data_IF_802069316645
#
_entry.id   IF_802069316645
#
_cell.length_a   1.000
_cell.length_b   1.000
_cell.length_c   1.000
_cell.angle_alpha   90.00
_cell.angle_beta   90.00
_cell.angle_gamma   90.00
#
_symmetry.space_group_name_H-M   'P 1'
#
loop_
_entity.id
_entity.type
_entity.pdbx_description
1 polymer ?
#
# COMPACT_ATOMS: atom_id res chain seq x y z
N UNK A 1 3.78 79.03 -36.40
CA UNK A 1 4.78 77.92 -36.59
C UNK A 1 5.06 77.38 -34.96
N UNK A 2 4.72 76.34 -34.26
CA UNK A 2 5.11 76.02 -33.03
C UNK A 2 4.66 74.06 -33.15
N UNK A 3 5.70 73.55 -33.42
CA UNK A 3 5.63 72.49 -33.14
C UNK A 3 5.53 71.56 -31.79
N UNK A 4 4.34 71.24 -31.55
CA UNK A 4 4.19 70.38 -29.94
C UNK A 4 4.84 68.98 -30.48
N UNK A 5 6.22 68.51 -29.82
CA UNK A 5 6.13 67.19 -29.83
C UNK A 5 4.65 66.40 -28.53
N UNK A 6 4.54 65.81 -28.82
CA UNK A 6 3.54 65.13 -27.80
C UNK A 6 4.78 63.46 -27.63
N UNK A 7 5.18 63.36 -26.36
CA UNK A 7 6.02 62.23 -25.74
C UNK A 7 4.62 60.80 -25.60
N UNK A 8 4.96 60.03 -26.40
CA UNK A 8 3.37 58.98 -25.53
C UNK A 8 4.58 58.19 -24.88
N UNK A 9 4.49 58.15 -23.44
CA UNK A 9 5.22 57.35 -22.60
C UNK A 9 4.62 55.73 -22.40
N UNK A 10 5.23 54.84 -23.07
CA UNK A 10 4.75 53.43 -23.02
C UNK A 10 4.89 52.82 -21.40
N UNK A 11 4.63 52.59 -20.84
CA UNK A 11 3.99 52.20 -19.52
C UNK A 11 4.10 50.68 -19.24
N UNK A 12 5.37 49.88 -19.86
CA UNK A 12 5.62 48.08 -19.54
C UNK A 12 5.35 47.73 -18.37
N UNK A 13 3.58 47.34 -17.98
CA UNK A 13 2.99 46.64 -17.10
C UNK A 13 3.48 45.16 -16.75
N UNK A 14 4.74 45.22 -16.18
CA UNK A 14 5.36 43.66 -15.50
C UNK A 14 4.12 42.72 -14.79
N UNK A 15 3.07 42.09 -15.59
CA UNK A 15 2.03 41.12 -15.13
C UNK A 15 3.00 40.05 -14.27
N UNK A 16 2.98 40.25 -13.19
CA UNK A 16 3.25 39.05 -12.09
C UNK A 16 2.02 38.25 -12.14
N UNK A 17 2.51 36.86 -12.70
CA UNK A 17 1.78 35.38 -12.82
C UNK A 17 1.99 35.15 -11.40
N UNK A 18 0.75 35.15 -10.61
CA UNK A 18 1.10 34.22 -9.69
C UNK A 18 1.17 32.65 -10.02
N UNK A 19 2.36 32.22 -9.07
CA UNK A 19 2.79 30.85 -9.01
C UNK A 19 2.24 29.91 -7.95
N UNK A 20 1.02 29.57 -8.58
CA UNK A 20 0.59 28.29 -8.20
C UNK A 20 1.88 27.57 -7.59
N UNK A 21 1.91 27.42 -6.13
CA UNK A 21 2.86 26.30 -5.42
C UNK A 21 1.52 25.28 -4.94
N UNK A 22 1.47 24.44 -5.71
CA UNK A 22 1.08 22.88 -5.56
C UNK A 22 1.17 22.69 -4.52
N UNK A 23 1.12 22.90 -3.41
CA UNK A 23 1.67 22.18 -1.61
C UNK A 23 0.47 20.90 -2.24
N UNK A 24 1.45 19.75 -2.41
CA UNK A 24 1.21 18.26 -2.28
C UNK A 24 0.73 18.31 -1.06
N UNK A 25 -0.41 17.80 -0.59
CA UNK A 25 -0.91 17.56 0.58
C UNK A 25 0.39 15.95 1.13
N UNK A 26 1.26 16.26 2.36
CA UNK A 26 1.88 15.83 2.62
C UNK A 26 0.89 14.75 3.75
N UNK A 27 -0.22 14.68 3.47
CA UNK A 27 -1.23 13.80 4.49
C UNK A 27 -2.01 12.97 3.77
N UNK A 28 -1.77 13.03 2.13
CA UNK A 28 -2.30 11.99 1.35
C UNK A 28 -2.18 10.58 1.94
N UNK A 29 -3.94 9.89 2.29
CA UNK A 29 -3.35 8.53 2.58
C UNK A 29 -2.39 7.46 1.68
N UNK A 30 -2.08 6.80 2.10
CA UNK A 30 -1.11 5.98 1.18
C UNK A 30 -2.68 4.38 0.42
N UNK A 31 -3.78 4.67 0.92
CA UNK A 31 -4.75 4.10 0.74
C UNK A 31 -5.51 3.68 1.72
N UNK A 32 -6.94 3.02 1.62
CA UNK A 32 -8.10 2.15 2.89
C UNK A 32 -7.12 0.32 2.75
N UNK A 33 -7.24 0.52 3.88
CA UNK A 33 -6.71 -0.72 4.43
C UNK A 33 -7.82 -1.52 5.21
N UNK A 34 -8.51 -2.46 5.06
CA UNK A 34 -9.26 -3.43 5.75
C UNK A 34 -9.07 -4.81 6.35
N UNK A 35 -8.60 -5.05 7.33
CA UNK A 35 -7.30 -6.21 7.83
C UNK A 35 -9.15 -6.96 8.20
N UNK A 36 -9.14 -7.91 8.16
CA UNK A 36 -9.82 -9.34 8.48
C UNK A 36 -8.69 -10.13 9.05
N UNK A 37 -9.16 -10.67 10.56
CA UNK A 37 -8.61 -11.27 11.60
C UNK A 37 -9.10 -11.81 12.78
N UNK A 38 -8.65 -13.03 13.30
CA UNK A 38 -9.06 -13.13 14.81
C UNK A 38 -9.08 -12.50 15.68
N UNK A 39 -10.11 -12.24 16.79
CA UNK A 39 -10.27 -11.30 18.14
C UNK A 39 -8.45 -11.85 18.68
N UNK A 40 -8.31 -12.65 18.95
CA UNK A 40 -6.67 -12.89 19.55
C UNK A 40 -5.79 -13.09 19.03
N UNK A 41 -5.65 -12.82 17.55
CA UNK A 41 -4.37 -13.02 16.87
C UNK A 41 -3.79 -11.51 17.49
N UNK A 42 -2.60 -11.43 18.22
CA UNK A 42 -2.15 -9.90 18.87
C UNK A 42 -1.05 -10.03 17.79
N UNK A 43 -0.61 -10.75 17.25
CA UNK A 43 0.71 -10.04 15.77
C UNK A 43 -0.08 -9.40 14.56
N UNK A 44 -1.21 -10.17 14.75
CA UNK A 44 -1.83 -9.60 13.20
C UNK A 44 -2.64 -7.95 13.84
N UNK A 45 -3.11 -7.79 15.07
CA UNK A 45 -2.99 -6.52 15.39
C UNK A 45 -1.52 -5.40 15.76
N UNK A 46 -0.40 -5.98 15.62
CA UNK A 46 1.04 -5.51 15.43
C UNK A 46 0.96 -4.80 13.85
N UNK A 47 0.61 -5.68 13.10
CA UNK A 47 1.08 -5.85 11.87
C UNK A 47 -0.24 -4.82 11.63
N UNK A 48 -1.56 -4.91 11.63
CA UNK A 48 -2.48 -3.20 11.57
C UNK A 48 -1.59 -2.06 11.61
N UNK A 49 -1.71 -1.70 13.09
CA UNK A 49 -1.00 -1.24 13.48
C UNK A 49 0.55 -0.37 12.94
N UNK A 50 1.33 -1.20 12.36
CA UNK A 50 2.07 -0.64 11.12
C UNK A 50 1.93 -0.31 10.26
N UNK A 51 0.66 -0.92 9.62
CA UNK A 51 -0.11 -0.50 8.44
C UNK A 51 -0.79 0.87 8.02
N UNK A 52 -1.16 1.72 9.61
CA UNK A 52 -1.10 2.43 10.33
C UNK A 52 -0.43 3.65 10.18
N UNK A 53 0.81 3.05 10.92
CA UNK A 53 1.97 4.16 10.85
C UNK A 53 2.65 4.04 9.62
N UNK A 54 2.42 3.79 8.68
CA UNK A 54 3.11 4.07 7.09
C UNK A 54 2.02 5.16 6.31
N UNK A 55 0.41 5.27 7.04
CA UNK A 55 -0.15 6.23 6.53
C UNK A 55 -1.62 5.70 5.76
N UNK A 56 -1.43 4.20 5.81
CA UNK A 56 -2.97 3.38 5.27
C UNK A 56 -3.92 4.00 6.42
N UNK A 57 -5.14 4.35 6.39
CA UNK A 57 -6.45 3.94 6.35
C UNK A 57 -7.28 2.39 7.01
N UNK A 58 -6.21 2.33 8.48
CA UNK A 58 -6.81 1.23 8.49
C UNK A 58 -8.06 0.73 9.18
N UNK A 59 -8.68 -0.55 9.12
CA UNK A 59 -9.93 -0.48 9.72
C UNK A 59 -9.55 -2.22 10.10
N UNK A 60 -9.93 -2.68 11.18
CA UNK A 60 -10.05 -3.86 11.67
C UNK A 60 -11.19 -4.59 11.63
N UNK A 61 -11.56 -5.99 11.03
CA UNK A 61 -12.60 -6.77 11.46
C UNK A 61 -12.54 -8.18 11.98
N UNK A 62 -12.51 -7.92 13.19
CA UNK A 62 -12.78 -9.49 13.84
C UNK A 62 -13.51 -10.21 13.00
N UNK A 63 -13.12 -11.74 13.17
CA UNK A 63 -13.92 -12.95 12.55
C UNK A 63 -13.32 -14.00 13.02
N UNK A 64 -14.29 -15.01 13.58
CA UNK A 64 -13.52 -16.11 14.13
C UNK A 64 -13.35 -17.36 13.17
N UNK A 65 -13.46 -17.14 12.17
CA UNK A 65 -12.81 -18.23 11.07
C UNK A 65 -12.90 -17.12 9.82
N UNK A 66 -11.66 -17.11 9.05
CA UNK A 66 -11.61 -16.71 7.70
C UNK A 66 -11.55 -17.47 6.86
N UNK A 67 -11.31 -19.00 6.88
CA UNK A 67 -12.12 -19.76 5.72
C UNK A 67 -12.84 -19.47 4.19
N UNK A 68 -13.88 -19.09 4.73
CA UNK A 68 -14.48 -18.38 3.74
C UNK A 68 -13.84 -16.70 3.17
N UNK A 69 -13.90 -15.89 3.85
CA UNK A 69 -13.61 -15.18 3.34
C UNK A 69 -12.22 -15.28 1.92
N UNK A 70 -10.93 -16.04 2.61
CA UNK A 70 -9.75 -16.74 2.04
C UNK A 70 -10.07 -17.11 0.65
N UNK A 71 -11.01 -17.98 0.69
CA UNK A 71 -11.85 -18.46 -0.62
C UNK A 71 -12.57 -17.65 -1.18
N UNK A 72 -13.18 -16.86 -1.29
CA UNK A 72 -13.69 -15.69 -2.04
C UNK A 72 -12.52 -14.74 -2.73
N UNK A 73 -11.40 -14.50 -1.47
CA UNK A 73 -10.54 -13.60 -2.17
C UNK A 73 -9.80 -14.72 -3.36
N UNK A 74 -10.08 -16.11 -3.42
CA UNK A 74 -8.97 -16.63 -3.95
C UNK A 74 -7.36 -16.96 -3.72
N UNK A 75 -7.22 -16.90 -2.26
CA UNK A 75 -6.11 -17.09 -1.44
C UNK A 75 -5.78 -18.65 -1.50
N UNK A 76 -5.06 -19.54 -2.56
CA UNK A 76 -4.45 -20.74 -2.21
C UNK A 76 -4.47 -21.20 -0.80
N UNK A 77 -4.50 -22.71 -0.17
CA UNK A 77 -4.61 -22.82 1.08
C UNK A 77 -2.65 -22.70 1.41
N UNK A 78 -2.02 -23.36 0.54
CA UNK A 78 -0.30 -23.10 0.55
C UNK A 78 -0.07 -21.66 1.08
N UNK A 79 -0.89 -20.97 0.55
CA UNK A 79 -0.62 -19.13 0.57
C UNK A 79 -1.14 -18.78 2.01
N UNK A 80 -1.90 -19.16 2.27
CA UNK A 80 -2.38 -18.40 4.02
C UNK A 80 -1.71 -18.19 5.13
N UNK A 81 -2.01 -17.11 5.61
CA UNK A 81 -1.30 -16.52 6.66
C UNK A 81 -2.04 -16.39 7.91
N UNK A 82 -1.74 -15.66 8.56
CA UNK A 82 -2.71 -15.21 10.02
C UNK A 82 -3.36 -14.32 9.91
N UNK A 83 -3.77 -13.58 9.20
CA UNK A 83 -4.71 -12.44 8.73
C UNK A 83 -4.97 -12.35 7.34
N UNK A 84 -5.68 -11.70 6.72
CA UNK A 84 -6.13 -11.41 5.37
C UNK A 84 -6.55 -9.90 5.24
N UNK A 85 -6.11 -8.90 4.46
CA UNK A 85 -6.27 -7.77 4.38
C UNK A 85 -6.73 -7.60 2.71
N UNK A 86 -7.22 -6.25 2.58
CA UNK A 86 -7.75 -6.08 1.34
C UNK A 86 -7.11 -4.45 1.36
N UNK A 87 -6.36 -3.92 0.63
CA UNK A 87 -5.85 -2.77 0.19
C UNK A 87 -6.21 -2.25 -0.54
N UNK A 88 -7.02 -0.73 -0.74
CA UNK A 88 -7.26 -0.18 -2.12
C UNK A 88 -6.35 1.57 -2.38
N UNK A 89 -6.06 1.30 -3.13
CA UNK A 89 -5.53 3.11 -4.12
C UNK A 89 -5.74 3.09 -5.44
N UNK A 90 -7.09 3.50 -5.89
CA UNK A 90 -7.47 3.25 -6.99
C UNK A 90 -7.58 1.68 -7.83
N UNK A 91 -7.00 0.44 -7.74
CA UNK A 91 -7.05 -0.94 -7.57
C UNK A 91 -7.24 -1.41 -6.31
N UNK A 92 -7.90 -2.62 -5.90
CA UNK A 92 -7.94 -3.26 -5.08
C UNK A 92 -7.44 -4.57 -5.16
N UNK A 93 -6.29 -5.08 -4.03
CA UNK A 93 -5.39 -6.14 -4.19
C UNK A 93 -6.04 -6.87 -2.77
N UNK A 94 -5.49 -8.01 -2.34
CA UNK A 94 -5.46 -8.82 -1.29
C UNK A 94 -4.13 -8.88 -0.50
N UNK A 95 -3.72 -8.73 0.46
CA UNK A 95 -2.41 -8.50 1.36
C UNK A 95 -2.81 -10.00 2.08
N UNK A 96 -2.08 -11.17 1.99
CA UNK A 96 -2.38 -12.27 2.83
C UNK A 96 -1.13 -12.16 3.96
N UNK A 97 -1.42 -12.70 4.96
CA UNK A 97 -0.49 -12.72 5.95
C UNK A 97 0.20 -11.40 6.22
N UNK A 98 1.56 -12.07 7.17
CA UNK A 98 2.54 -10.41 7.32
C UNK A 98 3.61 -9.75 6.54
N UNK A 99 2.60 -9.16 5.54
CA UNK A 99 3.57 -8.43 4.50
C UNK A 99 3.87 -7.75 4.24
N UNK A 100 5.29 -7.46 4.18
CA UNK A 100 6.10 -5.76 4.62
C UNK A 100 5.35 -4.52 3.89
N UNK A 101 5.82 -3.81 4.67
CA UNK A 101 5.24 -2.38 3.62
C UNK A 101 6.29 -2.28 2.89
N UNK A 102 6.97 -2.39 2.48
CA UNK A 102 7.89 -2.29 0.86
C UNK A 102 7.44 -2.87 0.11
N UNK A 103 6.79 -4.40 0.17
CA UNK A 103 6.04 -5.31 -0.82
C UNK A 103 4.21 -4.61 -1.52
N UNK A 104 4.40 -4.44 -0.15
CA UNK A 104 2.46 -3.51 -0.34
C UNK A 104 2.89 -2.57 -1.08
N UNK A 105 3.89 -1.25 -1.14
CA UNK A 105 3.95 0.11 -1.78
C UNK A 105 4.63 -0.50 -3.35
N UNK A 106 5.83 -1.07 -3.36
CA UNK A 106 5.51 -1.81 -5.11
C UNK A 106 4.47 -2.48 -5.85
N UNK A 107 3.85 -2.97 -5.12
CA UNK A 107 2.60 -3.53 -6.29
C UNK A 107 1.04 -2.37 -5.90
N UNK A 108 1.25 -1.41 -4.97
CA UNK A 108 0.47 -0.44 -5.19
C UNK A 108 0.90 0.69 -6.74
N UNK A 109 2.25 0.71 -6.72
CA UNK A 109 3.08 1.77 -7.11
C UNK A 109 2.78 0.91 -8.19
N UNK A 110 3.12 -0.76 -8.75
CA UNK A 110 3.71 -1.04 -9.86
C UNK A 110 1.95 -1.43 -10.83
N UNK A 111 0.99 -1.70 -9.72
CA UNK A 111 -0.47 -2.01 -10.19
C UNK A 111 0.06 -3.06 -11.63
N UNK A 112 0.16 -4.18 -10.79
CA UNK A 112 0.27 -5.42 -11.62
C UNK A 112 -1.08 -6.37 -11.89
N UNK A 113 -1.13 -6.86 -12.82
CA UNK A 113 -2.83 -8.06 -13.10
C UNK A 113 -2.54 -9.00 -12.54
N UNK A 114 -1.91 -8.51 -10.79
CA UNK A 114 -2.83 -9.84 -9.90
C UNK A 114 -3.88 -9.34 -8.87
N UNK A 115 -4.18 -10.78 -8.43
CA UNK A 115 -4.82 -10.86 -7.32
C UNK A 115 -4.68 -9.72 -6.04
N UNK A 116 -3.56 -10.18 -5.79
CA UNK A 116 -2.36 -9.36 -4.25
C UNK A 116 -1.66 -10.36 -4.27
N UNK A 117 -0.74 -10.06 -3.07
CA UNK A 117 0.21 -10.90 -2.35
C UNK A 117 -0.14 -11.28 -1.35
N UNK A 118 0.68 -12.54 -0.97
CA UNK A 118 0.79 -13.22 -0.03
C UNK A 118 2.34 -13.93 0.82
N UNK A 119 2.38 -13.80 2.24
CA UNK A 119 3.12 -14.04 2.83
C UNK A 119 2.86 -15.51 3.27
N UNK A 120 2.96 -16.46 3.27
CA UNK A 120 2.16 -17.80 3.66
C UNK A 120 2.88 -18.16 5.14
N UNK A 121 1.98 -18.22 6.33
CA UNK A 121 2.89 -18.77 7.58
C UNK A 121 2.44 -17.52 8.43
N UNK A 122 3.83 -17.94 9.11
CA UNK A 122 4.27 -16.42 10.26
C UNK A 122 6.14 -16.61 10.24
N UNK A 123 6.67 -15.84 8.87
CA UNK A 123 7.87 -16.38 9.14
C UNK A 123 8.74 -15.29 10.36
N UNK A 124 9.26 -15.78 11.11
CA UNK A 124 10.38 -14.88 12.00
C UNK A 124 10.94 -14.09 11.37
N UNK A 125 10.71 -12.81 12.44
CA UNK A 125 11.48 -11.22 11.78
C UNK A 125 10.04 -10.81 10.85
N UNK A 126 8.95 -11.26 10.55
CA UNK A 126 7.93 -10.89 9.64
C UNK A 126 7.01 -9.55 10.73
N UNK A 127 6.57 -8.32 9.91
CA UNK A 127 6.09 -7.65 10.59
C UNK A 127 5.09 -7.89 11.42
N UNK A 128 5.25 -7.65 13.03
CA UNK A 128 4.07 -8.02 13.72
C UNK A 128 4.55 -8.80 14.91
N UNK A 129 5.60 -10.24 14.02
CA UNK A 129 6.28 -11.34 14.86
C UNK A 129 7.76 -10.95 15.03
N UNK A 130 8.06 -9.88 15.82
CA UNK A 130 9.59 -9.41 16.57
C UNK A 130 10.43 -9.38 15.21
N UNK A 131 11.55 -8.41 15.96
CA UNK A 131 12.50 -8.12 15.16
C UNK A 131 13.76 -9.21 14.53
N UNK A 132 14.38 -9.69 13.63
CA UNK A 132 14.90 -10.75 13.75
C UNK A 132 16.21 -10.10 12.22
N UNK A 133 16.99 -9.65 12.13
CA UNK A 133 18.33 -9.18 11.66
C UNK A 133 18.26 -10.08 10.49
N UNK A 134 18.56 -11.44 10.55
CA UNK A 134 18.33 -12.52 10.08
C UNK A 134 17.12 -12.79 9.06
N UNK A 135 16.09 -11.72 9.05
CA UNK A 135 14.84 -12.28 8.65
C UNK A 135 15.04 -12.95 7.03
N UNK A 136 14.04 -14.13 6.47
CA UNK A 136 14.38 -14.58 4.90
C UNK A 136 13.36 -14.96 4.37
N UNK A 137 12.61 -14.30 3.62
CA UNK A 137 11.02 -14.89 3.47
C UNK A 137 10.71 -14.28 2.46
N UNK A 138 9.83 -14.99 1.43
CA UNK A 138 9.80 -14.32 -0.24
C UNK A 138 8.00 -13.68 0.20
N UNK A 139 7.56 -13.13 -0.67
CA UNK A 139 6.60 -12.53 -0.46
C UNK A 139 5.80 -12.98 -2.02
N UNK A 140 4.95 -13.51 -1.97
CA UNK A 140 4.31 -13.90 -3.27
C UNK A 140 3.13 -13.41 -4.23
N UNK A 141 3.10 -13.60 -5.19
CA UNK A 141 2.04 -12.52 -6.17
C UNK A 141 1.25 -14.04 -6.53
N UNK A 142 -0.07 -13.67 -6.27
CA UNK A 142 -1.84 -14.40 -6.25
C UNK A 142 -1.96 -14.22 -7.82
N UNK A 143 -2.00 -14.49 -8.85
CA UNK A 143 -2.01 -14.50 -10.13
C UNK A 143 -3.73 -13.78 -10.08
N UNK A 144 -3.91 -13.85 -12.01
CA UNK A 144 -5.16 -12.61 -11.32
C UNK A 144 -6.06 -13.71 -11.32
N UNK A 145 -6.42 -15.10 -11.66
CA UNK A 145 -7.15 -16.22 -12.13
C UNK A 145 -6.73 -16.94 -10.70
N UNK A 146 -7.97 -17.55 -10.17
CA UNK A 146 -7.69 -18.37 -8.76
C UNK A 146 -6.68 -19.44 -8.58
N UNK A 147 -7.05 -20.28 -9.84
CA UNK A 147 -5.80 -21.12 -10.49
C UNK A 147 -4.65 -20.81 -10.79
N UNK A 148 -4.15 -19.60 -11.02
CA UNK A 148 -3.16 -19.58 -11.48
C UNK A 148 -1.77 -19.75 -10.06
N UNK A 149 -0.83 -20.07 -10.63
CA UNK A 149 -0.01 -20.36 -9.70
C UNK A 149 0.83 -19.01 -8.83
N UNK A 150 1.01 -19.22 -7.91
CA UNK A 150 1.99 -18.36 -7.16
C UNK A 150 2.95 -17.59 -7.20
N UNK A 151 3.83 -16.85 -7.42
CA UNK A 151 5.05 -16.56 -8.25
C UNK A 151 5.88 -15.81 -7.03
N UNK A 152 6.87 -15.81 -6.94
CA UNK A 152 8.21 -14.72 -6.22
C UNK A 152 7.73 -13.78 -6.84
N UNK A 153 7.40 -12.71 -5.50
CA UNK A 153 7.49 -11.07 -6.52
C UNK A 153 8.26 -10.03 -5.55
N UNK A 154 8.69 -10.74 -4.15
CA UNK A 154 9.14 -9.39 -3.50
C UNK A 154 10.35 -10.52 -2.61
N UNK A 155 11.81 -10.36 -2.48
CA UNK A 155 12.40 -11.02 -1.26
C UNK A 155 12.87 -10.04 -0.38
N UNK A 156 11.86 -10.88 1.08
CA UNK A 156 12.96 -10.18 2.19
C UNK A 156 14.56 -10.58 2.58
N UNK A 157 15.77 -9.68 2.96
CA UNK A 157 16.73 -10.40 3.19
C UNK A 157 17.22 -9.64 4.37
N UNK A 158 18.67 -10.13 4.86
CA UNK A 158 19.27 -9.71 6.22
C UNK A 158 19.90 -8.21 5.69
N UNK A 159 19.50 -7.50 6.49
CA UNK A 159 19.67 -5.76 6.72
C UNK A 159 21.18 -6.17 6.87
#
# INVERSE_FOLDING_TARGET
MKNGIFAILLALGLGMLPTLSGHADENASKGKMTVFKTPWCGCCSKWAERMDEEGYQVTIVDMEDLSKLRKEAGVPDEMQGCHTAVVERGRKYVVEGHVPPAAISKMLDEQPDIRGIAVPGMPDGSVGMGESPDARYTVFALGAKPNDPAVPFFEVAPK
#
